data_IF_196283949754
#
_entry.id   IF_196283949754
#
_cell.length_a   1.000
_cell.length_b   1.000
_cell.length_c   1.000
_cell.angle_alpha   90.00
_cell.angle_beta   90.00
_cell.angle_gamma   90.00
#
_symmetry.space_group_name_H-M   'P 1'
#
loop_
_entity.id
_entity.type
_entity.pdbx_description
1 polymer ?
#
# COMPACT_ATOMS: atom_id res chain seq x y z
N UNK A 1 13.83 10.33 10.81
CA UNK A 1 13.39 10.38 9.45
C UNK A 1 13.53 11.97 8.71
N UNK A 2 14.17 11.49 7.29
CA UNK A 2 14.65 13.20 6.61
C UNK A 2 13.25 12.67 5.22
N UNK A 3 12.52 13.83 5.43
CA UNK A 3 11.08 14.18 4.35
C UNK A 3 11.56 14.88 3.22
N UNK A 4 11.30 14.29 1.72
CA UNK A 4 11.55 15.06 0.79
C UNK A 4 10.93 16.46 0.81
N UNK A 5 11.57 17.58 -0.12
CA UNK A 5 11.05 18.62 -0.09
C UNK A 5 9.33 19.00 -0.49
N UNK A 6 8.98 17.71 -1.75
CA UNK A 6 7.43 17.88 -1.66
C UNK A 6 6.34 17.48 -0.55
N UNK A 7 6.92 16.02 0.32
CA UNK A 7 6.55 15.34 1.53
C UNK A 7 6.18 16.62 2.22
N UNK A 8 7.07 17.17 2.62
CA UNK A 8 7.09 18.66 3.54
C UNK A 8 5.86 19.67 3.21
N UNK A 9 6.06 20.09 1.73
CA UNK A 9 5.18 20.64 1.49
C UNK A 9 3.58 19.82 1.70
N UNK A 10 3.59 18.82 1.70
CA UNK A 10 2.25 18.19 1.33
C UNK A 10 1.72 18.61 2.95
N UNK A 11 2.74 17.93 4.23
CA UNK A 11 2.43 17.89 5.10
C UNK A 11 2.08 19.47 5.44
N UNK A 12 2.45 20.53 5.12
CA UNK A 12 1.92 21.69 5.27
C UNK A 12 0.92 22.17 4.76
N UNK A 13 0.51 21.61 3.80
CA UNK A 13 -0.94 21.46 2.68
C UNK A 13 -1.46 21.14 3.84
N UNK A 14 -1.75 19.51 4.48
CA UNK A 14 -2.34 19.31 5.32
C UNK A 14 -3.04 19.86 6.49
N UNK A 15 -2.28 20.92 7.29
CA UNK A 15 -2.14 21.61 8.21
C UNK A 15 -3.16 22.48 8.01
N UNK A 16 -2.54 23.46 6.79
CA UNK A 16 -3.81 24.41 6.34
C UNK A 16 -4.43 23.73 5.64
N UNK A 17 -5.20 22.53 5.31
CA UNK A 17 -6.36 22.36 4.96
C UNK A 17 -7.27 21.90 6.54
N UNK A 18 -6.68 21.40 7.32
CA UNK A 18 -7.06 20.93 8.69
C UNK A 18 -7.64 22.29 9.03
N UNK A 19 -7.28 23.43 8.53
CA UNK A 19 -8.07 24.58 9.28
C UNK A 19 -8.84 25.37 8.46
N UNK A 20 -9.26 24.88 7.59
CA UNK A 20 -10.57 25.10 6.89
C UNK A 20 -11.78 24.66 7.11
N UNK A 21 -12.78 25.63 6.52
CA UNK A 21 -13.90 25.16 6.99
C UNK A 21 -14.62 23.56 6.23
N UNK A 22 -13.56 22.94 5.27
CA UNK A 22 -13.90 21.73 4.55
C UNK A 22 -13.93 20.55 4.94
N UNK A 23 -14.90 19.50 5.53
CA UNK A 23 -15.02 18.38 5.73
C UNK A 23 -14.10 17.23 5.43
N UNK A 24 -14.07 17.10 4.19
CA UNK A 24 -13.15 16.24 3.04
C UNK A 24 -12.20 17.14 2.97
N UNK A 25 -11.19 16.11 2.59
CA UNK A 25 -9.57 16.63 2.15
C UNK A 25 -9.29 15.44 1.34
N UNK A 26 -8.88 15.85 0.28
CA UNK A 26 -8.41 14.87 -0.80
C UNK A 26 -6.90 14.70 -0.58
N UNK A 27 -6.13 14.02 -0.21
CA UNK A 27 -5.26 13.73 -0.98
C UNK A 27 -4.25 12.97 -2.18
N UNK A 28 -4.41 13.67 -3.15
CA UNK A 28 -3.91 12.85 -4.26
C UNK A 28 -2.18 13.02 -4.74
N UNK A 29 -2.36 11.60 -4.80
CA UNK A 29 -0.74 11.43 -4.70
C UNK A 29 -0.55 10.43 -5.38
N UNK A 30 0.25 10.17 -6.11
CA UNK A 30 1.36 8.99 -6.95
C UNK A 30 1.61 8.29 -6.12
N UNK A 31 1.03 6.48 -6.52
CA UNK A 31 1.79 5.34 -6.21
C UNK A 31 3.21 5.38 -5.86
N UNK A 32 4.00 5.27 -4.59
CA UNK A 32 5.50 5.54 -4.12
C UNK A 32 5.99 6.92 -4.04
N UNK A 33 4.74 7.87 -3.87
CA UNK A 33 5.53 9.36 -3.42
C UNK A 33 5.26 9.17 -2.05
N UNK A 34 5.61 7.80 -1.20
CA UNK A 34 5.58 7.84 0.13
C UNK A 34 4.26 8.53 1.04
N UNK A 35 2.65 8.37 0.53
CA UNK A 35 2.08 8.78 1.43
C UNK A 35 1.89 8.45 2.80
N UNK A 36 1.95 7.09 2.88
CA UNK A 36 1.96 6.52 4.50
C UNK A 36 2.68 7.10 5.01
N UNK A 37 4.12 7.68 4.53
CA UNK A 37 5.45 8.61 5.48
C UNK A 37 4.59 9.75 5.49
N UNK A 38 4.32 10.55 4.53
CA UNK A 38 3.64 12.20 5.04
C UNK A 38 2.64 12.28 5.81
N UNK A 39 1.41 11.01 5.78
CA UNK A 39 0.49 10.79 6.45
C UNK A 39 0.93 10.53 8.30
N UNK A 40 1.93 9.18 8.55
CA UNK A 40 1.97 9.37 9.85
C UNK A 40 3.34 10.68 10.42
N UNK A 41 3.99 11.40 9.65
CA UNK A 41 5.16 12.64 9.80
C UNK A 41 3.61 13.43 10.57
N UNK A 42 2.71 13.67 9.67
CA UNK A 42 1.27 14.57 9.86
C UNK A 42 0.83 14.88 10.83
N UNK A 43 0.10 13.40 11.59
CA UNK A 43 -0.35 12.50 12.52
C UNK A 43 0.64 12.98 13.85
N UNK A 44 2.01 12.68 13.55
CA UNK A 44 2.24 13.03 15.17
C UNK A 44 2.73 14.44 15.05
N UNK A 45 2.80 15.06 14.06
CA UNK A 45 2.99 16.79 14.64
C UNK A 45 1.79 17.54 14.63
N UNK A 46 -0.06 16.95 14.01
CA UNK A 46 -0.72 17.27 14.48
C UNK A 46 -1.25 17.12 15.98
N UNK A 47 -1.39 15.95 16.06
CA UNK A 47 -1.55 15.59 17.96
C UNK A 47 -0.48 16.38 18.97
N UNK A 48 0.84 16.68 18.93
CA UNK A 48 1.38 17.61 19.13
C UNK A 48 1.30 18.95 19.90
N UNK A 49 0.62 19.21 18.14
CA UNK A 49 -0.13 20.78 18.17
C UNK A 49 -1.76 21.19 19.04
N UNK A 50 -2.06 19.76 18.41
CA UNK A 50 -3.72 19.75 18.92
C UNK A 50 -4.14 18.21 19.79
N UNK A 51 -3.68 18.74 21.72
CA UNK A 51 -3.98 17.49 21.91
C UNK A 51 -5.57 17.15 22.57
N UNK A 52 -5.57 15.68 22.78
CA UNK A 52 -7.22 15.28 22.61
C UNK A 52 -7.35 14.70 21.55
N UNK A 53 -6.81 14.51 20.10
CA UNK A 53 -7.03 14.51 18.98
C UNK A 53 -6.64 12.76 18.79
N UNK A 54 -7.62 12.17 18.01
CA UNK A 54 -7.21 10.86 17.90
C UNK A 54 -7.54 10.42 16.24
N UNK A 55 -6.26 9.85 15.72
CA UNK A 55 -6.45 9.50 14.43
C UNK A 55 -6.90 8.13 14.31
N UNK A 56 -8.11 7.94 13.20
CA UNK A 56 -8.41 6.69 12.88
C UNK A 56 -8.06 6.83 11.10
N UNK A 57 -7.05 5.51 11.00
CA UNK A 57 -6.73 5.21 9.40
C UNK A 57 -7.76 4.18 8.95
N UNK A 58 -8.20 4.44 8.38
CA UNK A 58 -9.20 2.91 7.57
C UNK A 58 -8.54 2.76 6.32
N UNK A 59 -8.41 1.33 6.69
CA UNK A 59 -7.62 0.39 5.10
C UNK A 59 -8.51 -0.78 4.42
N UNK A 60 -8.57 -0.77 3.13
CA UNK A 60 -8.95 -2.00 2.77
C UNK A 60 -8.57 -2.99 3.42
N UNK A 61 -9.61 -4.65 3.61
CA UNK A 61 -8.92 -5.66 3.73
C UNK A 61 -8.23 -6.56 3.20
N UNK A 62 -7.36 -6.16 2.53
CA UNK A 62 -6.47 -7.21 2.16
C UNK A 62 -4.80 -6.49 2.52
N UNK A 63 -4.00 -7.56 2.63
CA UNK A 63 -2.49 -7.77 2.70
C UNK A 63 -2.53 -7.36 4.34
N UNK A 64 -3.07 -7.07 4.86
CA UNK A 64 -2.64 -6.47 6.36
C UNK A 64 -2.34 -5.29 6.12
N UNK A 65 -2.45 -4.29 5.45
CA UNK A 65 -2.75 -3.08 5.13
C UNK A 65 -2.15 -1.85 6.84
N UNK A 66 -3.33 -2.58 8.02
CA UNK A 66 -3.38 -1.59 8.38
C UNK A 66 -2.38 -2.10 9.20
N UNK A 67 -1.78 -3.36 10.06
CA UNK A 67 -0.29 -3.69 10.28
C UNK A 67 0.71 -3.26 9.74
N UNK A 68 0.93 -3.20 8.84
CA UNK A 68 1.84 -2.51 7.83
C UNK A 68 1.71 -0.40 7.82
N UNK A 69 1.05 -0.47 8.12
CA UNK A 69 1.19 1.05 8.20
C UNK A 69 1.08 1.70 9.64
N UNK A 70 0.69 0.83 10.75
CA UNK A 70 1.00 0.68 12.49
C UNK A 70 2.78 0.44 11.85
N UNK A 71 3.16 -0.64 11.15
CA UNK A 71 4.94 -0.81 11.77
C UNK A 71 5.70 0.07 10.71
N UNK A 72 4.90 0.75 10.05
CA UNK A 72 5.58 1.83 8.93
C UNK A 72 5.57 3.57 10.32
N UNK A 73 4.65 3.19 10.80
CA UNK A 73 4.09 4.69 12.15
C UNK A 73 5.34 4.33 13.30
N UNK A 74 5.26 3.22 13.47
CA UNK A 74 6.15 2.82 14.88
C UNK A 74 7.74 3.15 14.42
N UNK A 75 8.44 2.36 13.27
CA UNK A 75 9.79 2.40 13.02
C UNK A 75 10.16 4.03 12.77
N UNK A 76 8.99 4.76 12.41
CA UNK A 76 9.72 6.07 11.64
C UNK A 76 9.54 6.95 13.10
N UNK A 77 8.43 6.78 14.15
CA UNK A 77 7.78 8.43 15.01
C UNK A 77 7.94 6.95 16.47
N UNK A 78 9.23 6.84 16.93
CA UNK A 78 9.29 6.00 18.39
C UNK A 78 8.04 6.87 19.66
N UNK A 79 7.42 8.06 19.57
CA UNK A 79 6.85 8.36 20.71
C UNK A 79 5.14 8.50 20.00
N UNK A 80 4.98 7.72 18.98
CA UNK A 80 3.79 7.47 18.65
C UNK A 80 3.00 6.06 19.46
N UNK A 81 1.65 6.64 19.74
CA UNK A 81 0.21 5.52 20.32
C UNK A 81 -0.30 5.01 19.43
N UNK A 82 0.14 3.71 19.27
CA UNK A 82 -0.37 3.41 17.88
C UNK A 82 -1.08 1.72 18.64
N UNK A 83 -2.21 2.10 17.62
CA UNK A 83 -3.52 1.01 17.86
C UNK A 83 -3.99 0.14 16.90
N UNK A 84 -4.04 -1.04 17.14
CA UNK A 84 -4.82 -2.04 16.23
C UNK A 84 -6.10 -2.50 16.56
N UNK A 85 -7.25 -2.56 16.08
CA UNK A 85 -8.68 -2.79 16.13
C UNK A 85 -9.11 -3.52 17.44
N UNK A 86 -8.50 -4.53 17.51
CA UNK A 86 -7.97 -5.30 18.50
C UNK A 86 -7.71 -4.53 20.06
N UNK A 87 -6.84 -3.42 20.12
CA UNK A 87 -6.36 -2.66 21.07
C UNK A 87 -7.26 -1.51 21.24
N UNK A 88 -7.88 -1.27 20.64
CA UNK A 88 -9.02 -0.37 20.83
C UNK A 88 -10.56 -1.05 21.27
N UNK A 89 -10.29 -2.46 20.93
CA UNK A 89 -11.18 -2.91 21.29
C UNK A 89 -11.38 -3.94 23.03
N UNK A 90 -10.09 -3.57 23.50
CA UNK A 90 -9.83 -3.70 24.54
C UNK A 90 -9.59 -2.72 25.36
N UNK A 91 -9.19 -1.46 25.18
CA UNK A 91 -8.53 -0.66 26.21
C UNK A 91 -9.08 0.87 25.83
N UNK A 92 -10.08 1.04 24.32
CA UNK A 92 -10.87 2.23 24.08
C UNK A 92 -9.91 3.10 22.90
N UNK A 93 -10.27 4.23 23.07
CA UNK A 93 -9.57 5.15 22.68
C UNK A 93 -9.16 6.20 23.83
N UNK A 94 -7.72 6.05 23.97
CA UNK A 94 -7.09 7.14 24.32
C UNK A 94 -6.51 8.69 24.30
N UNK A 95 -6.32 9.51 24.77
CA UNK A 95 -5.88 10.68 23.96
C UNK A 95 -4.62 10.73 22.91
N UNK A 96 -4.19 11.22 22.15
CA UNK A 96 -3.38 11.27 20.87
C UNK A 96 -2.73 9.84 20.43
N UNK A 97 -4.14 8.58 20.16
CA UNK A 97 -3.59 7.71 19.83
C UNK A 97 -3.76 7.80 18.46
N UNK A 98 -2.98 7.02 17.51
CA UNK A 98 -3.16 6.44 16.15
C UNK A 98 -3.67 5.28 15.86
N UNK A 99 -4.93 5.53 15.60
CA UNK A 99 -5.47 3.90 15.34
C UNK A 99 -5.87 3.62 14.10
N UNK A 100 -5.49 2.13 13.79
CA UNK A 100 -5.08 1.66 12.47
C UNK A 100 -6.12 0.49 12.22
N UNK A 101 -7.20 0.70 11.42
CA UNK A 101 -8.20 -0.32 11.75
C UNK A 101 -8.65 -0.69 9.69
N UNK A 102 -8.78 -2.20 9.84
CA UNK A 102 -9.51 -2.45 8.73
C UNK A 102 -10.71 -2.10 8.56
N UNK A 103 -11.36 -1.43 8.10
CA UNK A 103 -12.68 -1.24 7.87
C UNK A 103 -13.55 -2.23 7.44
N UNK A 104 -13.10 -3.14 6.25
CA UNK A 104 -14.24 -4.08 6.26
C UNK A 104 -14.42 -5.15 7.77
N UNK A 105 -13.45 -5.10 8.90
CA UNK A 105 -13.93 -6.11 10.05
C UNK A 105 -15.19 -5.64 10.46
N UNK A 106 -15.71 -4.29 10.09
CA UNK A 106 -16.48 -3.18 10.92
C UNK A 106 -17.35 -3.64 10.14
N UNK A 107 -17.59 -4.14 8.95
CA UNK A 107 -18.74 -3.62 7.92
C UNK A 107 -19.32 -5.65 7.12
N UNK A 108 -18.45 -6.94 7.00
CA UNK A 108 -18.89 -7.66 6.41
C UNK A 108 -19.53 -8.82 7.85
N UNK A 109 -20.63 -9.10 7.05
CA UNK A 109 -21.27 -10.15 7.76
C UNK A 109 -20.63 -11.83 7.40
N UNK A 110 -19.81 -12.39 8.49
CA UNK A 110 -18.74 -13.83 8.00
C UNK A 110 -18.04 -13.80 9.33
N UNK A 111 -17.07 -14.73 9.27
CA UNK A 111 -16.25 -15.38 9.80
C UNK A 111 -15.02 -13.86 10.63
N UNK A 112 -14.84 -13.23 9.62
CA UNK A 112 -13.88 -12.25 10.08
C UNK A 112 -13.94 -10.66 10.60
N UNK A 113 -15.82 -10.80 10.61
CA UNK A 113 -16.56 -9.63 10.88
C UNK A 113 -16.57 -9.01 12.25
N UNK A 114 -16.35 -8.17 13.22
CA UNK A 114 -17.03 -8.13 14.29
C UNK A 114 -18.33 -9.03 14.83
N UNK A 115 -18.64 -9.45 15.72
CA UNK A 115 -19.89 -10.15 16.25
C UNK A 115 -20.66 -8.82 16.48
N UNK A 116 -22.16 -8.88 16.73
CA UNK A 116 -22.90 -7.84 17.17
C UNK A 116 -22.82 -6.92 19.04
N UNK A 117 -22.21 -7.88 19.85
CA UNK A 117 -21.54 -8.00 20.84
C UNK A 117 -20.05 -6.91 20.65
N UNK A 118 -19.35 -7.14 19.75
CA UNK A 118 -18.22 -6.68 19.71
C UNK A 118 -18.64 -5.22 18.72
N UNK A 119 -19.07 -5.29 17.99
CA UNK A 119 -19.58 -4.05 17.22
C UNK A 119 -20.19 -2.80 18.11
N UNK A 120 -21.32 -3.32 19.69
CA UNK A 120 -21.47 -2.01 20.39
C UNK A 120 -20.93 -1.84 21.40
N UNK A 121 -19.40 -2.65 21.62
CA UNK A 121 -18.76 -2.47 22.63
C UNK A 121 -17.24 -1.00 21.73
N UNK A 122 -17.15 -1.50 20.34
CA UNK A 122 -16.89 -0.60 19.36
C UNK A 122 -17.47 0.74 19.57
N UNK A 123 -18.76 1.12 19.49
CA UNK A 123 -19.35 2.18 19.14
C UNK A 123 -19.53 2.73 20.92
N UNK A 124 -19.49 2.04 22.12
CA UNK A 124 -19.17 2.46 23.26
C UNK A 124 -18.24 3.26 23.52
N UNK A 125 -17.25 2.36 22.98
CA UNK A 125 -15.91 3.35 23.10
C UNK A 125 -15.40 4.19 22.21
N UNK A 126 -16.37 4.55 21.12
CA UNK A 126 -16.28 5.83 20.35
C UNK A 126 -17.20 7.18 21.52
N UNK A 127 -17.79 6.41 22.17
CA UNK A 127 -19.19 7.44 22.66
C UNK A 127 -18.16 7.52 23.84
N UNK A 128 -17.82 6.87 24.90
CA UNK A 128 -16.77 7.47 25.82
C UNK A 128 -15.70 8.36 25.66
N UNK A 129 -15.04 8.21 24.33
CA UNK A 129 -13.83 9.04 23.84
C UNK A 129 -14.76 10.61 23.56
N UNK A 130 -15.69 10.47 22.62
CA UNK A 130 -16.25 11.63 22.69
C UNK A 130 -16.66 12.64 23.63
N UNK A 131 -17.48 11.91 25.24
CA UNK A 131 -17.33 12.14 26.31
C UNK A 131 -16.88 13.32 26.83
N UNK A 132 -15.77 11.98 26.51
CA UNK A 132 -13.92 12.87 27.58
C UNK A 132 -13.38 13.75 26.87
N UNK A 133 -13.92 14.33 25.40
CA UNK A 133 -13.69 15.64 24.80
C UNK A 133 -12.56 15.10 23.91
N UNK A 134 -12.56 14.03 23.00
CA UNK A 134 -11.44 12.98 22.13
C UNK A 134 -12.41 14.06 21.28
N UNK A 135 -10.94 14.69 19.83
CA UNK A 135 -11.85 14.96 18.67
C UNK A 135 -11.19 14.01 18.00
N UNK A 136 -11.97 13.04 16.82
CA UNK A 136 -11.40 11.83 15.73
C UNK A 136 -11.51 13.23 14.40
N UNK A 137 -10.17 12.36 13.94
CA UNK A 137 -10.05 12.35 11.92
C UNK A 137 -9.86 11.28 11.85
N UNK A 138 -10.34 11.40 10.87
CA UNK A 138 -10.72 9.78 9.58
C UNK A 138 -9.95 10.30 8.63
N UNK A 139 -8.63 9.09 8.42
CA UNK A 139 -8.23 8.91 7.30
C UNK A 139 -8.65 7.44 6.45
N UNK A 140 -9.33 8.15 5.60
CA UNK A 140 -9.11 6.72 4.55
C UNK A 140 -8.28 6.62 2.74
N UNK A 141 -7.31 5.69 3.52
CA UNK A 141 -6.47 5.28 2.54
C UNK A 141 -6.95 4.66 1.31
N UNK A 142 -6.50 4.42 -0.06
CA UNK A 142 -6.97 4.02 -1.11
C UNK A 142 -8.21 4.21 -1.30
N UNK A 143 -8.90 5.37 -0.94
CA UNK A 143 -10.27 5.97 -1.50
C UNK A 143 -11.29 5.29 -2.52
N UNK A 144 -10.31 4.98 -3.87
CA UNK A 144 -10.54 5.05 -4.91
C UNK A 144 -11.77 3.48 -5.03
N UNK A 145 -11.04 2.61 -4.01
CA UNK A 145 -11.00 0.95 -3.99
C UNK A 145 -12.90 0.79 -3.28
N UNK A 146 -12.43 1.63 -2.10
CA UNK A 146 -13.70 1.96 -1.44
C UNK A 146 -14.95 1.46 -1.94
N UNK A 147 -15.76 0.77 -1.67
CA UNK A 147 -17.38 0.85 -1.30
C UNK A 147 -17.92 2.12 -0.53
N UNK A 148 -17.60 3.49 -0.91
CA UNK A 148 -17.72 4.71 0.01
C UNK A 148 -19.29 4.57 1.21
N UNK A 149 -20.09 3.97 0.73
CA UNK A 149 -21.42 3.97 1.81
C UNK A 149 -21.30 3.04 2.92
N UNK A 150 -20.59 1.88 2.93
CA UNK A 150 -20.26 0.77 3.85
C UNK A 150 -19.16 2.03 5.29
N UNK A 151 -18.08 2.70 3.96
CA UNK A 151 -17.12 2.97 5.03
C UNK A 151 -17.76 4.66 5.46
N UNK A 152 -18.52 5.41 5.11
CA UNK A 152 -19.15 6.23 5.23
C UNK A 152 -20.26 6.22 6.49
N UNK A 153 -21.02 5.09 6.49
CA UNK A 153 -21.80 4.70 7.59
C UNK A 153 -20.90 4.53 8.94
N UNK A 154 -19.70 3.79 8.54
CA UNK A 154 -19.05 3.70 9.77
C UNK A 154 -18.50 5.50 10.49
N UNK A 155 -17.64 6.52 9.73
CA UNK A 155 -17.37 7.04 9.95
C UNK A 155 -18.71 8.29 10.56
N UNK A 156 -19.29 8.17 9.85
CA UNK A 156 -20.50 8.76 10.87
C UNK A 156 -20.69 8.54 12.44
N UNK A 157 -20.31 7.56 13.01
CA UNK A 157 -19.84 6.90 14.42
C UNK A 157 -19.02 8.07 15.48
N UNK A 158 -18.09 8.56 14.24
CA UNK A 158 -16.70 9.12 14.89
C UNK A 158 -17.43 10.64 15.23
N UNK A 159 -18.55 11.31 14.66
CA UNK A 159 -18.72 12.57 14.51
C UNK A 159 -17.55 13.66 14.34
N UNK A 160 -17.28 13.09 12.92
CA UNK A 160 -15.72 13.91 12.95
C UNK A 160 -16.36 14.84 11.80
N UNK A 161 -15.34 16.40 11.77
CA UNK A 161 -15.70 17.06 11.06
C UNK A 161 -14.48 17.08 10.42
N UNK A 162 -13.66 16.48 10.08
CA UNK A 162 -12.23 16.19 9.50
C UNK A 162 -12.31 14.64 8.60
N UNK A 163 -12.08 14.64 7.42
CA UNK A 163 -11.88 13.26 6.48
C UNK A 163 -10.81 13.49 5.77
N UNK A 164 -9.14 12.71 5.88
CA UNK A 164 -8.59 13.14 5.42
C UNK A 164 -8.65 11.97 4.27
N UNK A 165 -9.07 11.50 2.88
CA UNK A 165 -9.31 10.86 1.93
C UNK A 165 -7.67 11.18 0.58
N UNK A 166 -7.47 9.34 0.84
CA UNK A 166 -5.87 9.58 0.13
C UNK A 166 -6.36 8.24 -0.71
N UNK A 167 -5.45 8.87 -2.21
CA UNK A 167 -5.66 8.21 -3.45
C UNK A 167 -4.93 8.35 -4.50
N UNK A 168 -3.96 7.85 -5.47
CA UNK A 168 -3.77 8.55 -6.93
C UNK A 168 -4.76 8.62 -7.56
N UNK A 169 -6.03 7.97 -7.32
CA UNK A 169 -6.93 8.22 -8.37
C UNK A 169 -8.48 8.61 -7.78
N UNK A 170 -8.16 9.84 -7.09
CA UNK A 170 -9.62 10.10 -5.77
C UNK A 170 -10.78 10.10 -6.72
N UNK A 171 -12.02 9.87 -5.78
CA UNK A 171 -13.22 10.42 -6.78
C UNK A 171 -13.26 11.95 -6.19
N UNK A 172 -14.12 12.80 -6.96
CA UNK A 172 -14.65 14.45 -6.99
C UNK A 172 -15.07 13.89 -5.66
N UNK A 173 -15.33 15.19 -4.68
CA UNK A 173 -16.17 15.13 -3.80
C UNK A 173 -16.05 16.76 -3.71
N UNK A 174 -17.59 17.19 -3.58
CA UNK A 174 -18.09 18.82 -3.42
C UNK A 174 -17.62 19.42 -2.31
N UNK A 175 -16.94 20.37 -2.59
CA UNK A 175 -16.26 21.27 -1.66
C UNK A 175 -15.54 20.62 -0.95
N UNK A 176 -14.70 19.51 -1.18
CA UNK A 176 -13.33 19.18 -0.22
C UNK A 176 -12.10 20.20 -0.49
N UNK A 177 -11.43 19.88 0.09
CA UNK A 177 -9.84 20.78 -0.18
C UNK A 177 -9.06 19.58 -1.02
N UNK A 178 -8.57 19.68 -1.94
CA UNK A 178 -7.31 19.25 -2.68
C UNK A 178 -6.08 19.56 -2.48
N UNK A 179 -5.37 18.66 -1.80
CA UNK A 179 -3.83 18.61 -2.43
C UNK A 179 -3.55 17.61 -3.12
N UNK A 180 -3.14 17.98 -4.05
CA UNK A 180 -2.46 17.55 -5.00
C UNK A 180 -0.58 17.46 -4.85
N UNK A 181 0.20 15.99 -5.24
CA UNK A 181 1.60 15.75 -5.24
C UNK A 181 1.95 15.79 -6.85
N UNK A 182 2.37 16.41 -7.52
CA UNK A 182 2.49 16.12 -8.11
C UNK A 182 3.46 15.14 -9.21
N UNK A 183 3.38 14.60 -10.21
CA UNK A 183 3.78 13.29 -10.25
C UNK A 183 5.76 13.82 -10.49
N UNK A 184 5.81 14.63 -11.19
CA UNK A 184 7.28 15.28 -11.63
C UNK A 184 8.27 15.65 -10.25
N UNK A 185 7.11 16.19 -9.17
CA UNK A 185 8.19 16.38 -7.86
C UNK A 185 8.58 14.76 -7.59
N UNK A 186 8.05 13.61 -7.20
CA UNK A 186 7.83 12.56 -6.95
C UNK A 186 9.25 11.88 -8.13
N UNK A 187 9.38 11.87 -9.53
CA UNK A 187 10.20 11.34 -10.24
C UNK A 187 11.35 12.22 -9.89
N UNK A 188 11.15 13.81 -9.51
CA UNK A 188 12.59 14.46 -9.22
C UNK A 188 13.33 14.24 -8.52
N UNK A 189 12.67 14.03 -7.00
CA UNK A 189 12.92 12.97 -5.80
C UNK A 189 13.97 11.88 -5.78
N UNK A 190 13.89 11.46 -6.97
CA UNK A 190 14.07 9.58 -6.77
C UNK A 190 13.20 8.96 -6.29
N UNK A 191 11.91 8.48 -6.19
CA UNK A 191 10.95 7.60 -5.56
C UNK A 191 10.08 7.19 -6.63
N UNK A 192 9.84 7.99 -7.60
CA UNK A 192 9.06 6.57 -8.79
C UNK A 192 10.01 6.53 -10.03
N UNK A 193 9.32 5.51 -10.92
CA UNK A 193 10.16 5.63 -12.09
C UNK A 193 10.17 6.77 -12.65
N UNK A 194 11.16 7.36 -13.76
CA UNK A 194 11.15 8.47 -14.69
C UNK A 194 10.44 7.65 -16.02
N UNK A 195 10.50 6.66 -16.08
CA UNK A 195 9.82 5.96 -17.62
C UNK A 195 9.19 4.84 -17.45
N UNK A 196 8.17 3.98 -17.66
CA UNK A 196 7.69 3.07 -18.13
C UNK A 196 7.66 2.39 -19.02
N UNK A 197 8.98 1.47 -19.79
CA UNK A 197 8.57 1.23 -21.32
C UNK A 197 7.70 -0.58 -21.62
N UNK A 198 7.58 -0.04 -22.25
CA UNK A 198 6.34 -1.57 -22.68
C UNK A 198 6.30 -1.79 -23.85
N UNK A 199 6.56 -2.84 -24.29
CA UNK A 199 6.96 -4.00 -25.47
C UNK A 199 7.81 -2.97 -26.36
N UNK A 200 8.55 -2.49 -25.75
CA UNK A 200 10.16 -1.98 -26.47
C UNK A 200 10.52 -3.06 -27.57
N UNK A 201 11.28 -2.46 -28.75
CA UNK A 201 11.74 -3.42 -29.97
C UNK A 201 11.15 -4.55 -30.01
N UNK A 202 9.30 -5.17 -29.34
CA UNK A 202 8.67 -5.83 -29.81
C UNK A 202 7.87 -6.01 -31.53
N UNK A 203 8.09 -6.68 -32.03
CA UNK A 203 6.96 -6.78 -33.48
C UNK A 203 5.41 -6.74 -32.90
N UNK A 204 4.92 -5.91 -33.56
CA UNK A 204 3.43 -5.42 -33.96
C UNK A 204 2.55 -6.67 -33.67
N UNK A 205 3.10 -8.06 -34.04
CA UNK A 205 2.70 -9.55 -34.35
C UNK A 205 3.82 -9.79 -33.88
N UNK A 206 3.47 -11.30 -33.05
CA UNK A 206 4.34 -12.53 -33.04
C UNK A 206 4.13 -13.69 -33.56
N UNK A 207 5.01 -13.70 -34.52
CA UNK A 207 4.27 -15.11 -35.16
C UNK A 207 5.65 -16.27 -35.04
N UNK A 208 5.05 -16.47 -33.66
CA UNK A 208 5.67 -17.73 -33.65
C UNK A 208 4.89 -18.83 -32.85
N UNK A 209 4.93 -20.14 -32.81
CA UNK A 209 3.97 -21.32 -32.30
C UNK A 209 3.80 -21.22 -31.07
N UNK A 210 5.38 -20.80 -30.22
CA UNK A 210 5.23 -20.55 -28.70
C UNK A 210 5.66 -19.29 -28.23
N UNK A 211 4.18 -18.49 -27.90
CA UNK A 211 4.41 -17.17 -27.65
C UNK A 211 5.02 -16.92 -26.30
N UNK A 212 4.96 -17.60 -25.62
CA UNK A 212 5.05 -17.85 -23.97
C UNK A 212 6.97 -17.83 -23.97
N UNK A 213 7.37 -18.86 -24.46
CA UNK A 213 9.16 -19.10 -24.80
C UNK A 213 9.44 -17.83 -25.49
N UNK A 214 9.24 -17.17 -26.33
CA UNK A 214 9.47 -15.90 -26.83
C UNK A 214 9.37 -14.64 -25.58
N UNK A 215 8.45 -14.60 -25.14
CA UNK A 215 8.01 -13.36 -24.27
C UNK A 215 9.38 -14.07 -22.82
N UNK A 216 9.40 -14.90 -22.63
CA UNK A 216 10.57 -15.79 -21.42
C UNK A 216 11.98 -15.36 -21.88
N UNK A 217 12.20 -15.58 -23.31
CA UNK A 217 13.71 -15.28 -23.96
C UNK A 217 13.95 -13.80 -23.76
N UNK A 218 12.75 -12.83 -24.31
CA UNK A 218 12.97 -11.29 -24.08
C UNK A 218 13.25 -10.93 -22.74
N UNK A 219 12.75 -11.77 -21.95
CA UNK A 219 12.66 -10.83 -20.19
C UNK A 219 13.88 -11.41 -20.01
N UNK A 220 14.45 -12.55 -20.18
CA UNK A 220 15.58 -13.23 -19.66
C UNK A 220 16.82 -12.31 -20.28
N UNK A 221 16.45 -12.17 -21.38
CA UNK A 221 17.58 -11.24 -22.13
C UNK A 221 17.55 -9.93 -21.34
N UNK A 222 16.48 -9.07 -21.39
CA UNK A 222 16.63 -7.99 -20.62
C UNK A 222 16.99 -7.96 -19.37
N UNK A 223 16.64 -8.92 -18.13
CA UNK A 223 17.42 -9.34 -17.08
C UNK A 223 18.65 -8.92 -17.16
N UNK A 224 19.07 -9.94 -17.97
CA UNK A 224 20.85 -9.63 -17.82
C UNK A 224 21.50 -8.85 -18.64
N UNK A 225 20.86 -7.89 -19.57
CA UNK A 225 21.64 -6.59 -19.70
C UNK A 225 21.53 -5.67 -18.68
N UNK A 226 20.29 -5.77 -17.69
CA UNK A 226 19.94 -4.60 -16.64
C UNK A 226 21.06 -5.15 -15.44
N UNK A 227 21.28 -6.30 -15.37
CA UNK A 227 22.53 -6.90 -14.17
C UNK A 227 23.78 -6.71 -14.68
N UNK A 228 24.16 -6.66 -15.94
CA UNK A 228 25.39 -6.58 -16.75
C UNK A 228 25.93 -4.29 -16.66
N UNK A 229 24.24 -4.58 -16.68
CA UNK A 229 24.40 -2.13 -16.16
C UNK A 229 24.72 -2.26 -15.11
N UNK A 230 24.10 -2.34 -14.17
CA UNK A 230 24.24 -2.59 -13.02
C UNK A 230 25.50 -2.58 -12.24
N UNK A 231 25.98 -3.55 -12.55
CA UNK A 231 27.62 -3.92 -12.28
C UNK A 231 28.50 -3.06 -12.73
N UNK A 232 28.56 -2.55 -14.16
CA UNK A 232 29.37 -1.69 -14.81
C UNK A 232 29.16 -0.53 -13.84
N UNK A 233 27.90 -0.03 -12.71
CA UNK A 233 27.83 1.03 -12.01
C UNK A 233 28.01 0.21 -10.54
N UNK A 234 29.25 0.00 -10.55
CA UNK A 234 29.83 -0.83 -9.32
C UNK A 234 28.23 -0.93 -8.16
N UNK A 235 27.12 -1.03 -8.49
CA UNK A 235 25.79 -1.89 -8.01
C UNK A 235 25.57 -3.03 -7.79
N UNK A 236 25.46 -3.30 -7.28
CA UNK A 236 24.71 -5.08 -7.27
C UNK A 236 23.65 -5.54 -7.42
N UNK A 237 22.70 -5.46 -7.88
CA UNK A 237 21.32 -5.45 -7.82
C UNK A 237 21.15 -6.73 -9.07
N UNK A 238 20.30 -7.33 -8.54
CA UNK A 238 19.84 -8.57 -9.20
C UNK A 238 18.04 -8.10 -9.90
N UNK A 239 17.89 -8.12 -11.43
CA UNK A 239 16.21 -7.52 -11.59
C UNK A 239 15.94 -8.85 -11.08
N UNK A 240 14.55 -8.30 -10.94
CA UNK A 240 13.63 -9.29 -10.95
C UNK A 240 12.70 -9.42 -12.19
N UNK A 241 12.65 -10.85 -12.64
CA UNK A 241 11.03 -11.11 -13.60
C UNK A 241 10.21 -11.11 -13.04
N UNK A 242 9.19 -10.23 -12.80
CA UNK A 242 8.13 -11.06 -12.13
C UNK A 242 7.32 -11.52 -13.55
N UNK A 243 6.35 -12.59 -13.47
CA UNK A 243 5.60 -13.45 -13.92
C UNK A 243 4.42 -13.81 -13.67
N UNK A 244 3.08 -13.01 -14.16
CA UNK A 244 2.12 -12.82 -13.98
C UNK A 244 1.07 -13.93 -14.96
N UNK A 245 0.45 -14.94 -14.05
CA UNK A 245 -0.08 -16.18 -15.31
C UNK A 245 -1.53 -15.66 -14.86
N UNK A 246 -2.72 -16.77 -15.59
CA UNK A 246 -4.19 -16.15 -15.08
C UNK A 246 -4.28 -17.33 -14.26
N UNK A 247 -5.46 -17.08 -13.29
CA UNK A 247 -6.09 -17.99 -12.80
C UNK A 247 -6.32 -19.25 -12.40
N UNK A 248 -6.30 -19.76 -13.87
CA UNK A 248 -6.74 -21.02 -14.45
C UNK A 248 -5.69 -21.39 -15.43
N UNK A 249 -5.04 -21.51 -15.26
CA UNK A 249 -3.82 -21.83 -16.41
C UNK A 249 -2.64 -23.04 -15.48
N UNK A 250 -2.81 -24.25 -15.45
CA UNK A 250 -2.13 -25.10 -14.60
C UNK A 250 -0.80 -25.27 -15.59
N UNK A 251 -1.47 -25.89 -17.52
CA UNK A 251 -0.60 -26.61 -17.80
C UNK A 251 0.12 -25.16 -18.25
N UNK A 252 0.23 -23.91 -18.64
CA UNK A 252 0.88 -22.86 -18.43
C UNK A 252 1.97 -22.45 -17.48
N UNK A 253 1.31 -22.87 -16.59
CA UNK A 253 2.51 -22.58 -14.86
C UNK A 253 3.49 -23.61 -15.92
N UNK A 254 3.64 -24.56 -15.89
CA UNK A 254 4.28 -26.15 -15.93
C UNK A 254 4.75 -25.63 -17.28
N UNK A 255 4.23 -24.72 -18.56
CA UNK A 255 5.49 -24.76 -19.05
C UNK A 255 6.31 -23.45 -19.25
N UNK A 256 5.89 -22.75 -18.37
CA UNK A 256 7.02 -21.19 -17.75
C UNK A 256 7.90 -22.17 -17.22
N UNK A 257 7.45 -22.65 -16.16
CA UNK A 257 8.61 -24.05 -15.15
C UNK A 257 9.41 -24.30 -15.94
N UNK A 258 8.91 -25.06 -16.82
CA UNK A 258 10.33 -26.03 -17.75
C UNK A 258 10.74 -25.12 -18.54
N UNK A 259 10.53 -24.32 -18.94
CA UNK A 259 11.25 -23.05 -19.99
C UNK A 259 12.59 -22.47 -18.71
N UNK A 260 12.13 -22.01 -18.10
CA UNK A 260 13.05 -21.47 -16.85
C UNK A 260 13.92 -22.55 -16.30
N UNK A 261 13.61 -23.36 -16.21
CA UNK A 261 14.60 -24.57 -16.02
C UNK A 261 15.97 -25.27 -16.99
N UNK A 262 15.11 -25.16 -18.27
CA UNK A 262 15.72 -25.09 -19.07
C UNK A 262 17.10 -23.75 -19.68
N UNK A 263 16.35 -22.59 -18.84
CA UNK A 263 17.48 -21.87 -18.81
C UNK A 263 18.55 -21.59 -17.31
N UNK A 264 18.47 -22.24 -16.55
CA UNK A 264 19.06 -22.62 -15.41
C UNK A 264 18.99 -22.37 -14.09
N UNK A 265 17.21 -21.77 -14.55
CA UNK A 265 16.51 -20.78 -13.40
C UNK A 265 15.38 -22.08 -12.84
N UNK A 266 15.85 -22.58 -11.30
CA UNK A 266 15.12 -23.81 -10.83
C UNK A 266 14.82 -23.33 -9.50
N UNK A 267 13.57 -23.89 -8.59
CA UNK A 267 13.41 -23.46 -6.99
C UNK A 267 14.72 -24.36 -6.04
N UNK A 268 15.62 -25.09 -6.82
CA UNK A 268 16.37 -26.02 -5.68
C UNK A 268 17.66 -25.22 -5.47
N UNK A 269 17.77 -23.78 -6.74
CA UNK A 269 19.17 -23.03 -6.93
C UNK A 269 18.86 -21.88 -6.41
N UNK A 270 17.25 -21.81 -5.69
CA UNK A 270 17.24 -20.30 -5.26
C UNK A 270 16.92 -19.48 -6.61
N UNK A 271 16.90 -19.53 -7.65
CA UNK A 271 16.51 -18.54 -8.92
C UNK A 271 15.70 -18.61 -9.04
N UNK A 272 14.28 -19.17 -9.02
CA UNK A 272 13.05 -19.14 -9.67
C UNK A 272 12.52 -19.45 -8.09
N UNK A 273 11.04 -18.07 -8.21
CA UNK A 273 10.41 -18.26 -7.15
C UNK A 273 8.77 -18.54 -7.55
N UNK A 274 8.47 -18.56 -6.56
CA UNK A 274 6.52 -18.89 -7.04
C UNK A 274 5.93 -18.28 -5.87
N UNK A 275 4.82 -17.54 -5.83
CA UNK A 275 3.59 -16.82 -4.83
C UNK A 275 2.76 -16.71 -5.42
N UNK A 276 1.71 -17.88 -5.42
CA UNK A 276 0.18 -18.81 -5.50
C UNK A 276 -0.23 -18.79 -4.22
N UNK A 277 -1.84 -18.58 -4.33
CA UNK A 277 -2.65 -18.98 -2.82
C UNK A 277 -2.33 -20.08 -2.47
N UNK A 278 -1.87 -21.57 -2.87
CA UNK A 278 -1.98 -22.69 -2.53
C UNK A 278 0.03 -22.92 -2.56
N UNK A 279 1.19 -22.38 -2.93
CA UNK A 279 2.21 -22.61 -3.35
C UNK A 279 3.09 -21.34 -2.93
N UNK A 280 4.11 -21.30 -2.17
CA UNK A 280 5.32 -20.04 -1.82
C UNK A 280 6.64 -20.86 -1.47
N UNK A 281 7.46 -20.55 -2.51
CA UNK A 281 8.70 -21.13 -2.41
C UNK A 281 9.50 -19.67 -2.67
N UNK A 282 10.87 -19.69 -2.01
CA UNK A 282 11.84 -18.94 -2.09
C UNK A 282 11.93 -17.52 -2.14
N UNK A 283 11.03 -17.04 -0.88
CA UNK A 283 10.11 -15.78 -1.41
C UNK A 283 11.19 -14.70 0.06
N UNK A 284 11.97 -15.30 0.53
CA UNK A 284 12.65 -14.70 1.85
C UNK A 284 13.60 -13.96 0.96
N UNK A 285 13.85 -12.79 1.17
CA UNK A 285 14.79 -11.52 0.45
C UNK A 285 14.17 -11.40 -0.60
N UNK A 286 13.70 -11.22 -1.12
CA UNK A 286 13.48 -11.13 -2.68
C UNK A 286 13.20 -9.84 -3.19
N UNK A 287 13.04 -8.75 -2.09
CA UNK A 287 12.83 -7.52 -2.41
C UNK A 287 14.47 -7.17 -1.92
N UNK A 288 15.48 -7.67 -1.31
CA UNK A 288 16.73 -7.42 -1.24
C UNK A 288 17.01 -6.94 -2.53
N UNK A 289 18.07 -5.85 -2.38
CA UNK A 289 18.75 -5.45 -3.78
C UNK A 289 19.38 -6.79 -4.89
N UNK A 290 20.35 -6.86 -4.12
CA UNK A 290 20.93 -8.74 -4.35
C UNK A 290 20.65 -10.10 -4.31
N UNK A 291 19.29 -10.10 -4.10
CA UNK A 291 18.37 -11.18 -4.26
C UNK A 291 19.02 -12.36 -4.71
N UNK A 292 19.23 -13.73 -4.51
CA UNK A 292 19.42 -14.71 -5.40
C UNK A 292 18.18 -15.06 -7.20
N UNK A 293 17.38 -14.65 -6.44
CA UNK A 293 15.80 -15.12 -6.87
C UNK A 293 15.68 -13.93 -8.38
N UNK A 294 16.00 -14.69 -9.62
CA UNK A 294 15.61 -13.76 -10.52
C UNK A 294 14.65 -13.54 -11.80
N UNK A 295 13.31 -15.04 -11.02
CA UNK A 295 12.33 -14.72 -11.47
C UNK A 295 11.32 -15.23 -10.53
N UNK A 296 10.13 -15.01 -10.35
CA UNK A 296 8.83 -14.85 -9.61
C UNK A 296 7.72 -15.22 -10.65
N UNK A 297 6.86 -16.32 -9.68
CA UNK A 297 6.06 -16.76 -11.12
C UNK A 297 4.57 -16.08 -9.81
N UNK A 298 3.58 -15.43 -10.17
CA UNK A 298 2.37 -14.93 -9.47
C UNK A 298 1.38 -14.90 -10.17
N UNK A 299 0.14 -15.41 -9.41
CA UNK A 299 -1.36 -14.92 -10.03
C UNK A 299 -1.52 -13.98 -9.59
N UNK A 300 -3.02 -13.35 -10.27
CA UNK A 300 -3.39 -11.95 -10.41
C UNK A 300 -3.89 -11.23 -8.69
N UNK A 301 -4.30 -12.48 -8.31
CA UNK A 301 -4.52 -11.90 -6.68
C UNK A 301 -3.46 -11.44 -5.86
N UNK A 302 -2.16 -12.07 -6.35
CA UNK A 302 -0.74 -11.63 -5.24
C UNK A 302 -0.78 -10.05 -5.71
N UNK A 303 -1.27 -9.64 -7.12
CA UNK A 303 -0.90 -8.18 -7.51
C UNK A 303 -1.05 -7.16 -6.88
N UNK A 304 -1.68 -7.34 -6.15
CA UNK A 304 -1.80 -5.84 -4.80
C UNK A 304 -1.43 -5.58 -4.08
N UNK A 305 -0.96 -5.11 -3.29
CA UNK A 305 0.33 -5.00 -2.03
C UNK A 305 1.52 -4.98 -2.07
N UNK A 306 2.24 -5.91 -3.34
CA UNK A 306 3.81 -5.69 -3.37
C UNK A 306 4.44 -4.30 -3.90
N UNK A 307 4.88 -4.06 -2.73
CA UNK A 307 5.81 -2.34 -2.95
C UNK A 307 6.93 -2.97 -3.27
#
# INVERSE_FOLDING_TARGET
MVLKEFQLNAVKSLFEAMATPARDIILKSPTGSGKTIILTYFMHQYIQSFPKTVFVWLTPGKANLEEQSKAKMDKYIHASQTKLLSDVMTAGFEENDSCFINWEKLTKKGNNALKDSERTNFLEHIQHALNDGIRFVIIVDESHQNNTIKADEIIQYFHTDKIIRCSATPKDIAKAEIIEIPEEEVIAAGLIKKMLVINQDFPQTIETEDQTAFLLEKALGKQRELRAAFLQNDTDINPLIVIQIPNKSESLQDGVERYLETQGLTYENGQLAVWLSDQHENLEGIDEPNATTSAVIIKQAVATGWD
#
